data_IF_393371829205
#
_entry.id   IF_393371829205
#
_cell.length_a   1.000
_cell.length_b   1.000
_cell.length_c   1.000
_cell.angle_alpha   90.00
_cell.angle_beta   90.00
_cell.angle_gamma   90.00
#
_symmetry.space_group_name_H-M   'P 1'
#
loop_
_entity.id
_entity.type
_entity.pdbx_description
1 polymer ?
#
# COMPACT_ATOMS: atom_id res chain seq x y z
N UNK A 1 -18.86 -2.08 -8.22
CA UNK A 1 -17.59 -2.53 -8.81
C UNK A 1 -17.37 -3.63 -8.40
N UNK A 2 -16.24 -4.10 -9.53
CA UNK A 2 -15.93 -5.34 -9.60
C UNK A 2 -15.02 -5.80 -8.45
N UNK A 3 -14.87 -7.01 -8.06
CA UNK A 3 -13.95 -7.60 -6.96
C UNK A 3 -12.99 -7.39 -7.48
N UNK A 4 -11.60 -6.85 -6.70
CA UNK A 4 -10.00 -7.20 -7.03
C UNK A 4 -10.05 -7.83 -6.19
N UNK A 5 -9.84 -7.81 -5.08
CA UNK A 5 -9.19 -8.52 -4.12
C UNK A 5 -9.85 -8.74 -3.44
N UNK A 6 -9.95 -10.29 -3.14
CA UNK A 6 -10.64 -10.77 -1.48
C UNK A 6 -9.87 -11.87 -0.45
N UNK A 7 -10.25 -11.92 0.59
CA UNK A 7 -9.57 -11.92 1.62
C UNK A 7 -10.34 -13.14 2.20
N UNK A 8 -10.15 -14.63 2.41
CA UNK A 8 -11.24 -15.30 2.86
C UNK A 8 -10.41 -15.78 4.63
N UNK A 9 -10.97 -15.71 5.29
CA UNK A 9 -10.61 -16.18 7.06
C UNK A 9 -9.10 -16.23 7.31
N UNK A 10 -8.32 -15.61 6.71
CA UNK A 10 -6.73 -15.72 7.05
C UNK A 10 -6.53 -15.25 8.24
N UNK A 11 -5.64 -16.64 8.40
CA UNK A 11 -5.15 -16.58 9.63
C UNK A 11 -3.68 -16.68 9.60
N UNK A 12 -2.89 -15.71 10.60
CA UNK A 12 -1.53 -16.44 10.91
C UNK A 12 -1.23 -15.89 12.07
N UNK A 13 0.30 -17.18 12.86
CA UNK A 13 0.23 -16.88 14.55
C UNK A 13 1.93 -16.96 13.96
N UNK A 14 2.76 -16.12 15.33
CA UNK A 14 4.20 -16.87 15.36
C UNK A 14 3.93 -16.81 16.55
N UNK A 15 4.78 -18.60 16.71
CA UNK A 15 5.10 -18.91 17.90
C UNK A 15 3.65 -19.38 18.53
N UNK A 16 3.39 -18.85 20.09
CA UNK A 16 2.23 -18.26 20.54
C UNK A 16 1.19 -17.38 20.20
N UNK A 17 1.51 -16.28 19.59
CA UNK A 17 1.05 -14.46 19.80
C UNK A 17 0.20 -14.84 18.29
N UNK A 18 -0.91 -15.14 18.01
CA UNK A 18 -2.03 -15.07 16.84
C UNK A 18 -2.13 -13.83 16.56
N UNK A 19 -0.95 -13.04 15.20
CA UNK A 19 -0.45 -11.52 14.86
C UNK A 19 -2.28 -11.49 13.97
N UNK A 20 -2.96 -12.28 13.03
CA UNK A 20 -4.08 -12.07 12.14
C UNK A 20 -5.12 -13.35 12.08
N UNK A 21 -6.41 -13.14 13.13
CA UNK A 21 -7.47 -14.23 13.37
C UNK A 21 -8.70 -13.69 12.64
N UNK A 22 -8.59 -15.14 11.32
CA UNK A 22 -9.84 -15.11 10.80
C UNK A 22 -10.27 -14.20 10.41
N UNK A 23 -9.54 -12.95 9.51
CA UNK A 23 -9.85 -12.09 9.00
C UNK A 23 -10.33 -12.17 7.75
N UNK A 24 -11.65 -11.38 6.94
CA UNK A 24 -12.22 -11.61 5.73
C UNK A 24 -12.27 -9.86 5.71
N UNK A 25 -12.26 -9.51 4.00
CA UNK A 25 -12.62 -8.33 3.79
C UNK A 25 -12.29 -8.10 1.66
N UNK A 26 -13.21 -7.59 1.16
CA UNK A 26 -12.70 -7.67 -0.09
C UNK A 26 -12.29 -5.91 -0.40
N UNK A 27 -11.70 -5.78 -1.45
CA UNK A 27 -11.12 -4.41 -2.10
C UNK A 27 -11.93 -4.59 -3.21
N UNK A 28 -12.58 -3.66 -4.04
CA UNK A 28 -13.07 -3.50 -4.97
C UNK A 28 -12.24 -2.51 -6.38
N UNK A 29 -12.21 -2.95 -7.50
CA UNK A 29 -11.94 -1.87 -8.37
C UNK A 29 -11.64 -0.29 -8.31
N UNK A 30 -10.91 0.42 -8.23
CA UNK A 30 -11.16 1.87 -8.57
C UNK A 30 -10.98 2.29 -6.94
N UNK A 31 -11.61 1.43 -6.42
CA UNK A 31 -11.47 2.12 -4.85
C UNK A 31 -10.25 2.54 -4.08
N UNK A 32 -10.38 3.35 -2.84
CA UNK A 32 -9.25 3.61 -2.19
C UNK A 32 -9.79 3.41 -0.54
N UNK A 33 -9.11 1.93 -0.05
CA UNK A 33 -9.64 1.85 1.03
C UNK A 33 -8.51 1.76 2.11
N UNK A 34 -8.90 3.15 3.32
CA UNK A 34 -8.18 2.86 4.21
C UNK A 34 -7.68 1.23 5.38
N UNK A 35 -7.03 1.18 5.76
CA UNK A 35 -6.41 0.09 6.95
C UNK A 35 -5.90 0.55 8.12
N UNK A 36 -6.65 0.49 9.29
CA UNK A 36 -6.41 1.32 9.93
C UNK A 36 -6.54 0.45 11.49
N UNK A 37 -5.36 0.62 12.57
CA UNK A 37 -5.52 -0.10 13.98
C UNK A 37 -4.54 0.10 14.76
N UNK A 38 -4.35 0.21 15.90
CA UNK A 38 -3.93 0.62 17.02
C UNK A 38 -2.21 -0.29 16.50
N UNK A 39 -0.79 0.03 17.57
CA UNK A 39 -0.01 -0.52 17.34
C UNK A 39 -0.41 -2.14 17.89
N UNK A 40 0.59 -3.01 17.01
CA UNK A 40 0.54 -3.97 17.25
C UNK A 40 -1.18 -5.15 16.68
N UNK A 41 -1.81 -4.19 16.18
CA UNK A 41 -3.34 -4.78 15.54
C UNK A 41 -2.95 -5.55 14.34
N UNK A 42 -1.68 -5.93 13.93
CA UNK A 42 -1.95 -7.10 13.16
C UNK A 42 -1.57 -6.21 11.66
N UNK A 43 -1.68 -4.84 11.64
CA UNK A 43 -1.92 -4.09 10.20
C UNK A 43 -0.36 -4.86 9.41
N UNK A 44 0.83 -4.68 9.63
CA UNK A 44 2.27 -5.44 8.89
C UNK A 44 2.04 -6.78 8.15
N UNK A 45 1.24 -7.63 9.25
CA UNK A 45 1.06 -8.79 9.22
C UNK A 45 0.34 -9.40 7.82
N UNK A 46 -0.96 -8.51 7.89
CA UNK A 46 -1.71 -8.50 7.26
C UNK A 46 -0.95 -8.10 5.76
N UNK A 47 -0.32 -6.60 5.67
CA UNK A 47 0.16 -6.93 3.89
C UNK A 47 1.27 -7.31 3.97
N UNK A 48 2.23 -7.86 4.97
CA UNK A 48 2.52 -8.98 4.52
C UNK A 48 2.43 -10.67 3.80
N UNK A 49 0.92 -10.55 4.32
CA UNK A 49 0.39 -12.00 3.87
C UNK A 49 -0.32 -11.75 2.46
N UNK A 50 -1.03 -10.56 2.49
CA UNK A 50 -1.26 -10.36 1.02
C UNK A 50 -0.37 -9.74 0.19
N UNK A 51 0.75 -9.28 0.43
CA UNK A 51 2.14 -9.42 -0.50
C UNK A 51 2.92 -10.31 -1.03
N UNK A 52 2.50 -11.86 -0.03
CA UNK A 52 3.24 -12.97 -0.16
C UNK A 52 4.41 -13.09 0.26
N UNK A 53 5.19 -11.78 1.22
CA UNK A 53 6.10 -11.84 1.77
C UNK A 53 5.94 -13.21 3.25
N UNK A 54 4.69 -12.95 3.58
CA UNK A 54 4.74 -14.62 4.69
C UNK A 54 3.55 -15.28 4.15
N UNK A 55 3.62 -16.27 4.11
CA UNK A 55 2.25 -17.57 4.03
C UNK A 55 1.23 -17.18 5.52
N UNK A 56 0.02 -17.23 5.02
CA UNK A 56 -1.04 -17.41 5.94
C UNK A 56 -0.68 -18.87 6.47
N UNK A 57 -1.28 -19.38 7.67
CA UNK A 57 -1.70 -20.66 8.51
C UNK A 57 -2.84 -21.36 7.39
N UNK A 58 -3.95 -20.35 7.79
CA UNK A 58 -5.30 -20.97 7.34
C UNK A 58 -5.45 -19.54 6.42
N UNK A 59 -6.90 -19.93 5.67
CA UNK A 59 -7.53 -19.80 4.79
C UNK A 59 -7.31 -18.57 3.41
N UNK A 60 -7.76 -17.95 2.60
CA UNK A 60 -7.49 -17.57 1.45
C UNK A 60 -7.20 -16.24 0.85
N UNK A 61 -6.39 -16.13 0.05
CA UNK A 61 -6.33 -14.84 -0.63
C UNK A 61 -6.58 -14.83 -1.93
N UNK A 62 -7.00 -14.18 -2.82
CA UNK A 62 -8.07 -13.90 -3.98
C UNK A 62 -7.88 -12.74 -5.00
N UNK A 63 -6.85 -13.07 -5.73
CA UNK A 63 -7.11 -11.67 -7.11
C UNK A 63 -7.56 -12.04 -8.24
N UNK A 64 -8.70 -11.31 -8.52
CA UNK A 64 -9.02 -11.13 -10.22
C UNK A 64 -9.90 -12.39 -10.19
N UNK A 65 -10.06 -12.83 -9.30
CA UNK A 65 -10.64 -14.60 -8.67
C UNK A 65 -9.80 -15.65 -8.98
N UNK A 66 -8.42 -15.10 -9.16
CA UNK A 66 -7.50 -16.19 -8.81
C UNK A 66 -6.53 -16.61 -7.94
N UNK A 67 -6.57 -17.56 -7.28
CA UNK A 67 -6.19 -17.68 -5.58
C UNK A 67 -4.67 -17.71 -5.92
N UNK A 68 -4.06 -16.57 -4.87
CA UNK A 68 -3.08 -16.04 -4.81
C UNK A 68 -2.49 -16.64 -3.32
N UNK A 69 -3.07 -17.51 -3.07
CA UNK A 69 -2.49 -17.47 -1.25
C UNK A 69 -0.77 -17.64 -1.08
N UNK A 70 -0.60 -18.77 -2.05
CA UNK A 70 0.93 -19.55 -1.79
C UNK A 70 1.65 -18.85 -2.84
N UNK A 71 1.25 -17.93 -3.42
CA UNK A 71 2.01 -17.09 -4.77
C UNK A 71 3.24 -16.18 -3.98
N UNK A 72 4.40 -16.48 -4.51
CA UNK A 72 5.54 -15.56 -4.15
C UNK A 72 5.23 -14.06 -4.43
N UNK A 73 5.86 -13.31 -3.79
CA UNK A 73 5.87 -11.73 -4.25
C UNK A 73 5.71 -11.30 -5.89
N UNK A 74 7.05 -11.70 -5.89
CA UNK A 74 7.00 -11.74 -7.63
C UNK A 74 6.15 -11.89 -8.18
N UNK A 75 5.45 -13.36 -8.32
CA UNK A 75 4.28 -13.87 -9.11
C UNK A 75 2.56 -13.34 -8.05
N UNK A 76 2.91 -12.43 -7.61
CA UNK A 76 1.71 -11.10 -7.63
C UNK A 76 2.29 -9.73 -7.76
N UNK A 77 3.41 -9.60 -8.15
CA UNK A 77 3.65 -8.22 -8.57
C UNK A 77 2.98 -8.59 -10.45
N UNK A 78 3.22 -9.39 -10.82
CA UNK A 78 3.01 -9.84 -12.86
C UNK A 78 1.44 -10.05 -12.29
N UNK A 79 1.05 -9.75 -11.30
CA UNK A 79 -0.98 -9.79 -11.61
C UNK A 79 -1.11 -8.77 -11.27
N UNK A 80 -0.25 -7.14 -11.44
CA UNK A 80 -0.59 -6.36 -10.68
C UNK A 80 -0.53 -5.83 -9.49
N UNK A 81 -0.25 -6.55 -8.29
CA UNK A 81 -0.08 -6.14 -7.41
C UNK A 81 1.04 -5.42 -6.79
N UNK A 82 1.29 -3.82 -6.27
CA UNK A 82 2.70 -3.21 -6.12
C UNK A 82 2.45 -2.67 -4.20
N UNK A 83 3.31 -2.54 -3.81
CA UNK A 83 3.80 -2.50 -2.30
C UNK A 83 5.02 -1.26 -2.24
N UNK A 84 4.43 0.18 -1.43
CA UNK A 84 5.59 0.71 -1.10
C UNK A 84 5.55 0.18 0.06
N UNK A 85 7.22 0.84 0.85
CA UNK A 85 7.48 0.48 2.19
C UNK A 85 7.69 1.60 3.18
N UNK A 86 7.14 1.24 4.61
CA UNK A 86 7.05 2.20 5.44
C UNK A 86 8.55 3.04 5.85
N UNK A 87 10.03 2.35 5.44
CA UNK A 87 11.18 2.85 5.20
C UNK A 87 11.73 2.23 3.55
N UNK A 88 11.64 3.41 2.43
CA UNK A 88 12.26 3.34 1.16
C UNK A 88 13.28 2.10 1.28
N UNK A 89 13.32 1.36 0.05
CA UNK A 89 13.93 0.28 -0.30
C UNK A 89 14.76 1.05 -1.34
N UNK A 90 15.70 1.60 -1.63
CA UNK A 90 15.83 2.02 -3.04
C UNK A 90 17.53 1.42 -3.56
N UNK A 91 17.72 1.37 -4.80
CA UNK A 91 18.88 0.80 -5.23
C UNK A 91 19.63 1.36 -5.38
N UNK A 92 20.96 1.75 -4.06
CA UNK A 92 21.64 2.71 -3.82
C UNK A 92 22.70 3.52 -4.99
N UNK A 93 22.74 2.19 -5.41
CA UNK A 93 24.22 2.42 -6.84
C UNK A 93 23.28 2.96 -8.05
N UNK A 94 22.35 2.73 -8.22
CA UNK A 94 21.34 3.05 -9.34
C UNK A 94 20.84 4.69 -9.22
N UNK A 95 20.94 5.30 -10.54
CA UNK A 95 20.61 6.83 -10.59
C UNK A 95 18.25 6.24 -10.70
N UNK A 96 17.99 7.51 -10.33
CA UNK A 96 16.44 7.54 -10.02
C UNK A 96 15.78 6.81 -11.34
N UNK A 97 16.27 6.78 -12.35
CA UNK A 97 15.79 6.49 -13.74
C UNK A 97 16.37 5.35 -13.74
N UNK A 98 17.30 4.93 -13.99
CA UNK A 98 17.58 3.27 -13.77
C UNK A 98 16.74 2.23 -12.75
N UNK A 99 16.70 2.71 -11.59
CA UNK A 99 15.37 2.22 -10.45
C UNK A 99 14.15 2.02 -11.02
N UNK A 100 13.81 3.25 -11.74
CA UNK A 100 12.20 3.26 -11.72
C UNK A 100 12.45 2.22 -13.20
N UNK A 101 13.31 2.36 -14.75
CA UNK A 101 13.54 1.64 -15.38
C UNK A 101 13.61 -0.12 -14.88
N UNK A 102 14.09 -0.21 -14.08
CA UNK A 102 14.09 -1.30 -13.47
C UNK A 102 12.94 -2.57 -13.41
N UNK A 103 12.35 -1.16 -12.40
CA UNK A 103 10.67 -1.75 -12.08
C UNK A 103 9.77 -1.67 -13.02
N UNK A 104 9.85 -0.86 -14.28
CA UNK A 104 9.10 -1.24 -15.16
C UNK A 104 9.23 -2.47 -16.16
N UNK A 105 10.14 -2.72 -16.00
CA UNK A 105 11.20 -4.38 -16.48
C UNK A 105 10.29 -5.74 -15.73
N UNK A 106 10.53 -5.22 -14.40
CA UNK A 106 9.66 -5.97 -13.78
C UNK A 106 8.53 -6.04 -13.37
N UNK A 107 7.28 -5.42 -13.80
CA UNK A 107 6.01 -5.39 -13.51
C UNK A 107 5.45 -6.57 -14.60
N UNK A 108 3.83 -6.39 -14.82
CA UNK A 108 3.17 -6.78 -15.55
C UNK A 108 3.98 -7.41 -16.90
N UNK A 109 3.51 -8.72 -16.85
CA UNK A 109 4.48 -9.19 -17.89
C UNK A 109 4.38 -8.73 -19.33
N UNK A 110 5.35 -8.12 -19.68
CA UNK A 110 5.60 -7.34 -21.07
C UNK A 110 6.62 -7.83 -22.13
N UNK A 111 5.37 -8.74 -23.35
CA UNK A 111 6.35 -9.71 -23.94
C UNK A 111 7.13 -8.36 -24.29
N UNK A 112 8.44 -8.66 -24.97
CA UNK A 112 9.95 -7.55 -25.56
C UNK A 112 9.72 -6.17 -25.29
N UNK A 113 9.49 -5.43 -24.02
CA UNK A 113 10.08 -4.35 -23.78
C UNK A 113 11.59 -4.35 -23.52
N UNK A 114 12.10 -3.39 -24.47
CA UNK A 114 13.57 -3.25 -24.30
C UNK A 114 13.88 -2.48 -23.30
N UNK A 115 15.25 -2.63 -23.18
CA UNK A 115 15.45 -1.88 -21.43
C UNK A 115 15.04 -0.15 -21.99
N UNK A 116 15.94 0.24 -23.30
CA UNK A 116 15.51 2.01 -23.90
C UNK A 116 13.95 1.65 -23.93
N UNK A 117 12.71 1.47 -23.81
CA UNK A 117 11.49 1.20 -23.90
C UNK A 117 11.20 1.31 -22.18
N UNK A 118 11.58 0.91 -21.52
CA UNK A 118 11.46 1.31 -20.22
C UNK A 118 12.51 2.32 -19.35
N UNK A 119 13.16 3.15 -20.35
CA UNK A 119 13.88 4.18 -19.85
C UNK A 119 13.02 4.98 -20.26
N UNK A 120 12.26 5.11 -20.97
CA UNK A 120 11.53 6.04 -21.96
C UNK A 120 10.66 6.69 -21.24
N UNK A 121 9.61 4.80 -20.71
CA UNK A 121 8.47 5.32 -19.85
C UNK A 121 9.19 5.48 -18.45
N UNK A 122 10.26 5.33 -18.00
CA UNK A 122 10.77 5.79 -16.56
C UNK A 122 10.71 7.03 -16.78
N UNK A 123 11.10 7.60 -17.85
CA UNK A 123 11.02 9.24 -17.62
C UNK A 123 9.75 9.82 -17.17
N UNK A 124 8.41 9.19 -17.75
CA UNK A 124 7.09 9.91 -17.28
C UNK A 124 6.66 9.59 -16.08
N UNK A 125 6.73 8.80 -15.15
CA UNK A 125 6.48 8.24 -14.15
C UNK A 125 7.94 9.14 -13.36
N UNK A 126 8.68 9.53 -13.84
CA UNK A 126 9.68 10.67 -12.90
C UNK A 126 8.95 11.73 -12.75
N UNK A 127 8.59 12.07 -14.11
CA UNK A 127 7.61 13.55 -14.00
C UNK A 127 6.75 13.51 -13.09
N UNK A 128 5.83 12.51 -13.51
CA UNK A 128 4.49 12.59 -12.57
C UNK A 128 5.34 13.05 -11.20
N UNK A 129 6.24 12.36 -10.30
CA UNK A 129 6.25 12.33 -9.03
C UNK A 129 7.09 13.89 -8.93
N UNK A 130 7.48 14.49 -9.62
CA UNK A 130 8.49 15.46 -9.63
C UNK A 130 9.87 15.60 -10.05
N UNK A 131 10.86 14.05 -9.92
CA UNK A 131 11.99 14.13 -10.35
C UNK A 131 12.51 13.94 -11.77
N UNK A 132 11.99 14.51 -12.38
CA UNK A 132 12.67 14.47 -13.84
C UNK A 132 13.82 14.93 -13.99
N UNK A 133 14.28 16.61 -13.13
CA UNK A 133 15.61 16.98 -12.88
C UNK A 133 16.62 16.18 -12.21
N UNK A 134 16.12 15.41 -11.57
CA UNK A 134 16.98 14.22 -10.57
C UNK A 134 17.18 13.15 -10.97
N UNK A 135 16.75 12.93 -12.07
CA UNK A 135 16.86 11.41 -12.99
C UNK A 135 18.10 10.79 -13.25
N UNK A 136 19.02 11.43 -13.21
CA UNK A 136 20.71 11.39 -13.00
C UNK A 136 21.28 11.28 -11.87
N UNK A 137 20.50 11.18 -10.56
CA UNK A 137 21.04 11.09 -9.34
C UNK A 137 21.28 9.78 -9.01
N UNK A 138 22.24 9.32 -8.27
CA UNK A 138 22.01 7.96 -7.59
C UNK A 138 20.74 8.18 -6.22
N UNK A 139 20.17 7.01 -6.22
CA UNK A 139 19.06 6.65 -5.12
C UNK A 139 19.60 7.53 -3.74
N UNK A 140 21.00 6.43 -3.53
CA UNK A 140 21.73 7.18 -2.39
C UNK A 140 22.11 8.33 -1.73
N UNK A 141 21.99 9.22 -3.03
CA UNK A 141 21.92 11.12 -2.76
C UNK A 141 20.68 11.56 -2.96
N UNK A 142 19.98 11.18 -2.86
CA UNK A 142 18.46 11.84 -2.67
C UNK A 142 18.03 11.74 -1.30
N UNK A 143 17.46 12.96 -0.80
CA UNK A 143 16.73 13.31 0.19
C UNK A 143 15.51 12.11 0.59
N UNK A 144 15.09 12.32 1.85
CA UNK A 144 14.31 10.97 2.08
C UNK A 144 12.81 11.55 1.62
N UNK A 145 12.39 12.52 1.48
CA UNK A 145 11.10 12.65 0.40
C UNK A 145 11.10 12.37 -0.96
N UNK A 146 12.57 12.47 -1.47
CA UNK A 146 12.49 12.20 -2.49
C UNK A 146 12.91 10.85 -3.15
N UNK A 147 13.36 10.03 -1.67
CA UNK A 147 13.31 8.64 -1.69
C UNK A 147 12.04 7.81 -1.93
N UNK A 148 11.18 8.67 -0.88
CA UNK A 148 9.53 8.62 -0.93
C UNK A 148 8.30 8.31 -2.30
N UNK A 149 9.18 9.76 -3.37
CA UNK A 149 8.87 9.70 -4.23
C UNK A 149 8.84 9.03 -5.56
N UNK A 150 10.32 8.28 -5.66
CA UNK A 150 11.09 7.78 -6.32
C UNK A 150 10.10 5.99 -6.16
N UNK A 151 9.92 5.25 -4.81
CA UNK A 151 9.18 4.54 -4.50
C UNK A 151 7.98 4.40 -5.07
N UNK A 152 7.27 5.74 -5.16
CA UNK A 152 5.94 5.54 -5.57
C UNK A 152 6.34 5.46 -7.01
N UNK A 153 7.33 6.19 -7.58
CA UNK A 153 7.31 6.56 -9.11
C UNK A 153 7.57 4.70 -9.77
N UNK A 154 8.40 3.95 -9.17
CA UNK A 154 8.88 2.83 -9.25
C UNK A 154 7.71 1.77 -9.09
N UNK A 155 6.82 1.84 -7.91
CA UNK A 155 5.31 1.03 -7.83
C UNK A 155 4.74 1.30 -9.33
N UNK A 156 4.89 2.74 -9.62
CA UNK A 156 3.81 2.93 -10.53
C UNK A 156 3.97 2.08 -12.01
N UNK A 157 5.27 2.63 -11.85
CA UNK A 157 6.44 1.77 -13.10
C UNK A 157 5.91 0.20 -13.58
N UNK A 158 5.30 -0.52 -12.14
CA UNK A 158 5.05 -2.12 -12.63
C UNK A 158 3.98 -1.82 -13.01
N UNK A 159 2.62 -0.75 -13.23
CA UNK A 159 1.62 -0.92 -13.95
C UNK A 159 1.04 -1.60 -13.28
N UNK A 160 0.33 -1.34 -12.05
CA UNK A 160 -0.24 -1.84 -10.86
C UNK A 160 -1.42 -1.85 -10.75
N UNK A 161 -2.48 -2.78 -10.98
CA UNK A 161 -3.76 -2.38 -10.92
C UNK A 161 -4.39 -2.37 -8.95
N UNK A 162 -3.48 -2.77 -8.26
CA UNK A 162 -3.57 -2.85 -7.21
C UNK A 162 -2.70 -2.00 -6.14
N UNK A 163 -2.29 -0.87 -5.73
CA UNK A 163 -1.36 -0.34 -4.74
C UNK A 163 -1.40 -0.05 -3.31
N UNK A 164 -0.13 -1.20 -2.44
CA UNK A 164 -0.47 -1.18 -1.18
C UNK A 164 0.38 0.29 -0.88
N UNK A 165 0.06 1.27 0.09
CA UNK A 165 0.39 2.26 0.44
C UNK A 165 0.79 1.90 1.84
N UNK A 166 1.86 2.07 2.25
CA UNK A 166 2.53 1.29 3.74
C UNK A 166 2.92 2.97 4.85
N UNK A 167 2.10 3.57 5.23
CA UNK A 167 3.10 4.90 6.19
C UNK A 167 3.88 5.69 5.46
N UNK A 168 3.51 6.07 4.22
CA UNK A 168 3.88 7.16 3.57
C UNK A 168 4.39 8.40 4.24
N UNK A 169 3.55 8.74 4.95
CA UNK A 169 3.35 10.24 5.78
C UNK A 169 4.77 10.20 6.55
N UNK A 170 4.80 9.08 7.15
CA UNK A 170 6.16 8.87 8.20
C UNK A 170 7.03 9.12 7.72
N UNK A 171 7.56 10.25 8.97
CA UNK A 171 9.09 11.35 8.40
C UNK A 171 8.92 12.72 7.63
N UNK A 172 7.41 12.77 6.90
CA UNK A 172 7.67 13.64 6.21
C UNK A 172 7.03 15.22 7.10
N UNK A 173 7.76 16.46 6.48
CA UNK A 173 7.05 17.34 6.90
C UNK A 173 5.46 17.27 6.71
N UNK A 174 4.54 18.65 7.06
CA UNK A 174 3.46 18.81 6.69
C UNK A 174 2.99 19.34 5.08
N UNK A 175 4.32 19.66 4.52
CA UNK A 175 4.08 20.19 2.81
C UNK A 175 4.25 19.33 1.99
N UNK A 176 5.35 18.39 2.73
CA UNK A 176 5.58 17.29 1.94
C UNK A 176 4.60 16.09 1.93
N UNK A 177 3.54 15.91 3.18
CA UNK A 177 3.07 14.84 3.43
C UNK A 177 1.35 15.26 2.08
N UNK A 178 0.96 16.26 2.59
CA UNK A 178 0.13 16.97 1.07
C UNK A 178 0.23 17.05 -0.10
N UNK A 179 1.76 17.16 -0.71
CA UNK A 179 1.73 16.61 -1.68
C UNK A 179 1.63 15.47 -2.12
N UNK A 180 2.60 14.44 -0.97
CA UNK A 180 2.12 12.90 -1.34
C UNK A 180 0.66 12.44 -1.53
N UNK A 181 -0.06 13.10 -0.62
CA UNK A 181 -1.48 12.94 -0.47
C UNK A 181 -2.00 13.36 -2.09
N UNK A 182 -1.84 14.79 -2.48
CA UNK A 182 -2.19 15.07 -4.00
C UNK A 182 -1.70 14.07 -4.80
N UNK A 183 -0.17 13.76 -4.48
CA UNK A 183 -0.05 12.67 -5.75
C UNK A 183 -0.51 11.48 -5.80
N UNK A 184 -0.80 11.02 -4.29
CA UNK A 184 -1.53 9.62 -4.71
C UNK A 184 -2.81 9.44 -5.41
N UNK A 185 -3.74 10.56 -5.28
CA UNK A 185 -4.92 10.85 -5.60
C UNK A 185 -4.77 10.99 -7.01
N UNK A 186 -4.12 11.46 -7.57
CA UNK A 186 -3.64 12.17 -8.84
C UNK A 186 -3.13 10.64 -10.15
N UNK A 187 -2.48 9.87 -8.65
CA UNK A 187 -1.98 8.51 -10.02
C UNK A 187 -3.51 7.64 -9.94
N UNK A 188 -4.05 7.43 -8.82
CA UNK A 188 -5.50 6.85 -8.87
C UNK A 188 -6.43 7.30 -9.93
N UNK A 189 -6.45 8.79 -10.25
CA UNK A 189 -7.08 8.94 -11.37
C UNK A 189 -6.34 8.68 -12.93
N UNK A 190 -4.95 9.32 -12.79
CA UNK A 190 -4.94 9.02 -14.12
C UNK A 190 -4.20 7.60 -14.68
N UNK A 191 -3.91 6.67 -13.70
CA UNK A 191 -3.85 5.78 -13.96
C UNK A 191 -4.61 4.17 -13.74
N UNK A 192 -5.40 4.87 -13.06
CA UNK A 192 -6.70 3.78 -12.55
C UNK A 192 -6.44 2.53 -11.78
N UNK A 193 -5.52 3.46 -11.36
CA UNK A 193 -4.93 2.08 -9.61
C UNK A 193 -6.29 1.91 -8.63
N UNK A 194 -6.49 0.81 -7.81
CA UNK A 194 -7.19 0.72 -6.50
C UNK A 194 -6.06 0.74 -6.09
N UNK A 195 -6.42 2.07 -4.58
CA UNK A 195 -5.18 1.51 -3.01
C UNK A 195 -5.76 1.09 -2.34
N UNK A 196 -4.99 0.37 -1.17
CA UNK A 196 -4.52 -0.36 -0.41
C UNK A 196 -4.18 0.84 1.05
N UNK A 197 -4.53 1.31 1.70
CA UNK A 197 -3.95 2.91 2.18
C UNK A 197 -3.33 2.49 3.91
N UNK A 198 -2.33 1.54 4.03
CA UNK A 198 -2.55 1.29 5.68
C UNK A 198 -1.93 3.02 6.48
N UNK A 199 -2.74 3.75 7.41
CA UNK A 199 -2.28 4.27 7.97
C UNK A 199 -2.36 4.94 9.43
N UNK A 200 -1.74 5.58 10.08
CA UNK A 200 -2.35 5.96 11.52
C UNK A 200 -3.13 7.48 11.93
N UNK A 201 -2.45 8.24 10.12
CA UNK A 201 -2.84 9.82 10.74
C UNK A 201 -4.22 9.56 10.28
N UNK A 202 -5.60 9.27 11.30
CA UNK A 202 -6.92 9.41 10.58
C UNK A 202 -7.43 10.36 9.41
N UNK A 203 -7.04 11.62 9.99
CA UNK A 203 -7.13 13.54 8.89
C UNK A 203 -6.91 13.00 7.62
N UNK A 204 -5.73 12.03 7.16
CA UNK A 204 -5.51 11.52 5.78
C UNK A 204 -6.45 10.84 5.18
N UNK A 205 -6.64 9.63 5.89
CA UNK A 205 -8.38 8.53 5.35
C UNK A 205 -9.46 9.34 5.22
N UNK A 206 -9.53 10.25 6.34
CA UNK A 206 -11.00 10.97 6.20
C UNK A 206 -11.09 11.98 4.88
N UNK A 207 -10.06 12.09 4.46
CA UNK A 207 -9.91 12.61 2.77
C UNK A 207 -10.23 12.16 1.71
N UNK A 208 -9.01 11.10 1.91
CA UNK A 208 -8.45 10.09 0.30
C UNK A 208 -9.38 9.19 0.49
N UNK A 209 -9.78 8.45 1.58
CA UNK A 209 -10.64 7.16 1.47
C UNK A 209 -12.15 6.99 1.08
N UNK A 210 -12.61 6.00 0.10
CA UNK A 210 -13.45 5.85 0.09
C UNK A 210 -14.11 5.04 1.17
N UNK A 211 -13.51 4.01 1.33
CA UNK A 211 -14.14 2.98 3.08
C UNK A 211 -12.82 3.01 3.77
N UNK A 212 -13.24 2.53 5.13
CA UNK A 212 -11.92 2.19 6.31
C UNK A 212 -12.47 0.77 6.66
N UNK A 213 -11.55 0.28 6.80
CA UNK A 213 -11.69 -0.89 7.35
C UNK A 213 -10.29 -1.18 8.78
N UNK A 214 -11.28 -1.08 10.05
CA UNK A 214 -10.69 -1.60 10.93
C UNK A 214 -10.35 -2.28 11.70
N UNK A 215 -8.68 -2.72 12.13
CA UNK A 215 -8.51 -3.71 13.05
C UNK A 215 -7.99 -3.77 14.35
N UNK A 216 -8.34 -4.76 15.00
CA UNK A 216 -7.81 -5.09 16.64
C UNK A 216 -7.01 -6.50 17.18
N UNK A 217 -6.03 -6.55 17.39
CA UNK A 217 -5.86 -8.06 17.72
C UNK A 217 -6.03 -9.22 16.87
N UNK A 218 -5.80 -8.53 15.14
CA UNK A 218 -5.59 -9.35 14.19
C UNK A 218 -7.43 -9.35 13.97
N UNK A 219 -7.89 -8.80 14.17
CA UNK A 219 -9.70 -9.25 13.76
C UNK A 219 -10.15 -8.37 13.17
N UNK A 220 -11.42 -8.06 12.53
CA UNK A 220 -11.67 -7.03 11.93
C UNK A 220 -13.08 -6.44 12.92
N UNK A 221 -12.27 -5.24 13.19
CA UNK A 221 -13.53 -4.21 14.33
C UNK A 221 -14.92 -3.40 13.87
N UNK A 222 -14.37 -3.32 12.43
CA UNK A 222 -15.54 -1.80 11.88
C UNK A 222 -14.82 -1.74 10.50
N UNK A 223 -15.86 -1.62 9.43
CA UNK A 223 -15.94 -0.93 7.96
C UNK A 223 -17.25 -0.64 7.77
N UNK A 224 -16.29 0.51 7.13
CA UNK A 224 -17.46 1.43 6.69
C UNK A 224 -17.06 2.62 5.49
N UNK A 225 -17.89 3.80 5.87
CA UNK A 225 -17.09 4.88 5.44
C UNK A 225 -16.23 5.60 6.49
N UNK A 226 -15.37 6.63 5.88
CA UNK A 226 -14.53 6.87 7.28
C UNK A 226 -15.83 7.51 8.57
N UNK A 227 -16.56 8.52 8.33
CA UNK A 227 -17.20 8.68 9.00
C UNK A 227 -17.92 7.89 9.90
N UNK A 228 -18.44 6.62 9.36
CA UNK A 228 -19.37 5.79 10.33
C UNK A 228 -17.57 5.03 11.17
N UNK A 229 -16.56 4.65 10.88
CA UNK A 229 -15.82 3.71 11.26
C UNK A 229 -14.95 5.07 12.25
N UNK A 230 -15.09 6.40 12.19
CA UNK A 230 -14.10 7.34 13.13
C UNK A 230 -14.96 7.34 14.12
N UNK A 231 -16.58 7.18 13.81
CA UNK A 231 -17.60 7.34 15.37
C UNK A 231 -17.83 6.13 15.58
N UNK A 232 -17.14 5.21 15.20
CA UNK A 232 -17.85 3.14 15.87
C UNK A 232 -17.08 3.33 17.37
N UNK A 233 -17.48 2.68 18.47
CA UNK A 233 -17.12 3.55 19.78
C UNK A 233 -16.19 1.97 19.45
N UNK A 234 -16.10 1.17 19.34
CA UNK A 234 -15.49 -0.16 18.99
C UNK A 234 -13.73 0.54 18.84
N UNK A 235 -13.85 0.99 18.19
CA UNK A 235 -12.91 1.85 17.21
C UNK A 235 -12.22 2.53 17.75
N UNK A 236 -12.98 3.67 18.67
CA UNK A 236 -12.67 4.61 19.36
C UNK A 236 -11.81 4.18 20.56
N UNK A 237 -12.39 2.97 21.34
CA UNK A 237 -12.40 2.65 22.42
C UNK A 237 -10.48 1.44 22.18
N UNK A 238 -10.57 0.90 20.85
CA UNK A 238 -9.39 0.24 20.71
C UNK A 238 -8.76 1.26 20.58
N UNK A 239 -8.42 2.44 20.16
CA UNK A 239 -7.57 3.62 20.08
C UNK A 239 -7.44 4.64 21.40
N UNK A 240 -8.01 4.57 22.16
CA UNK A 240 -8.13 5.45 23.58
C UNK A 240 -8.03 4.71 24.79
N UNK A 241 -8.23 3.58 24.63
CA UNK A 241 -8.62 2.59 25.74
C UNK A 241 -9.98 2.67 26.50
N UNK A 242 -10.03 1.58 27.21
CA UNK A 242 -11.31 1.24 27.92
C UNK A 242 -11.76 2.48 28.98
N UNK A 243 -12.31 3.25 29.00
CA UNK A 243 -13.25 4.06 29.91
C UNK A 243 -12.98 5.62 29.74
N UNK A 244 -12.23 5.72 28.20
CA UNK A 244 -12.64 7.34 27.87
C UNK A 244 -13.50 8.21 27.64
N UNK A 245 -14.77 7.43 27.59
CA UNK A 245 -16.08 8.34 28.24
C UNK A 245 -15.72 9.33 29.88
N UNK A 246 -15.12 8.53 30.42
CA UNK A 246 -15.17 9.24 31.90
C UNK A 246 -14.30 10.29 31.72
N UNK A 247 -12.71 10.31 30.78
CA UNK A 247 -12.74 11.84 30.53
C UNK A 247 -13.11 12.79 29.56
N UNK A 248 -14.05 12.80 28.69
CA UNK A 248 -14.81 13.63 28.10
C UNK A 248 -16.03 13.97 28.75
#
# INVERSE_FOLDING_TARGET
MAELLKVNNITKTFGGIVAVNNLSFEIHEGETVGFIGPNGAGKSTVVNVLSGYLNADSGQVEMNGVNITKMKPYQRAHMGLARTYQIPRPFPELTALASVATSALCGKKRVNQSFEDAMVEATHYLEFVGLFSKRAILARDLTFYELRMLELARSLATTPKLLFIDEVMAGLNPGEARNAIQLIARAKEQFGITIFWIEHVMAVLMESADRIIAINYGEKLAEGTPEEVVNNEAVIEAYLGRGWKAYA
#
